data_IF_665941703396
#
_entry.id   IF_665941703396
#
_cell.length_a   1.000
_cell.length_b   1.000
_cell.length_c   1.000
_cell.angle_alpha   90.00
_cell.angle_beta   90.00
_cell.angle_gamma   90.00
#
_symmetry.space_group_name_H-M   'P 1'
#
loop_
_entity.id
_entity.type
_entity.pdbx_description
1 polymer ?
#
# COMPACT_ATOMS: atom_id res chain seq x y z
N UNK A 1 -4.99 70.30 52.79
CA UNK A 1 -5.72 71.10 52.88
C UNK A 1 -6.74 71.14 52.34
N UNK A 2 -8.27 71.05 53.25
CA UNK A 2 -9.73 71.50 52.70
C UNK A 2 -10.40 70.26 52.07
N UNK A 3 -11.06 69.37 52.79
CA UNK A 3 -11.99 69.68 53.49
C UNK A 3 -13.46 68.84 52.43
N UNK A 4 -13.88 67.75 52.59
CA UNK A 4 -15.29 67.73 53.40
C UNK A 4 -16.66 67.95 52.42
N UNK A 5 -17.34 67.45 52.02
CA UNK A 5 -18.67 67.15 52.84
C UNK A 5 -19.94 66.54 52.04
N UNK A 6 -20.43 64.58 52.37
CA UNK A 6 -21.39 64.79 52.93
C UNK A 6 -22.99 65.19 52.76
N UNK A 7 -23.32 64.18 52.73
CA UNK A 7 -25.01 64.05 52.98
C UNK A 7 -25.73 62.98 52.72
N UNK A 8 -25.91 61.62 53.30
CA UNK A 8 -27.09 60.90 53.83
C UNK A 8 -28.35 60.91 52.78
N UNK A 9 -28.98 59.63 52.89
CA UNK A 9 -29.92 58.86 52.66
C UNK A 9 -31.45 59.52 53.10
N UNK A 10 -32.24 59.29 52.38
CA UNK A 10 -33.33 58.52 53.12
C UNK A 10 -33.57 57.22 52.23
N UNK A 11 -34.28 56.59 52.89
CA UNK A 11 -35.12 55.19 53.07
C UNK A 11 -36.68 55.37 52.07
N UNK A 12 -36.89 55.00 51.50
CA UNK A 12 -38.32 54.71 51.12
C UNK A 12 -38.83 53.21 50.36
N UNK A 13 -39.61 52.48 51.29
CA UNK A 13 -40.06 51.74 51.25
C UNK A 13 -40.87 50.68 50.26
N UNK A 14 -40.87 49.96 50.09
CA UNK A 14 -42.35 48.99 49.26
C UNK A 14 -42.78 49.39 47.66
N UNK A 15 -42.56 48.20 47.09
CA UNK A 15 -43.81 47.60 46.32
C UNK A 15 -43.01 46.09 46.27
N UNK A 16 -43.79 45.11 46.80
CA UNK A 16 -43.42 43.56 46.21
C UNK A 16 -44.26 42.84 45.09
N UNK A 17 -43.49 42.85 44.09
CA UNK A 17 -44.44 42.15 42.80
C UNK A 17 -43.75 40.96 42.90
N UNK A 18 -44.57 39.47 43.32
CA UNK A 18 -44.64 38.66 42.74
C UNK A 18 -44.42 38.52 41.18
N UNK A 19 -43.08 38.16 40.66
CA UNK A 19 -43.43 37.93 39.17
C UNK A 19 -42.60 35.73 39.22
N UNK A 20 -43.41 35.43 39.38
CA UNK A 20 -43.21 33.97 38.88
C UNK A 20 -42.34 33.62 38.05
N UNK A 21 -42.02 31.92 38.32
CA UNK A 21 -41.06 32.04 37.71
C UNK A 21 -41.36 30.65 36.19
N UNK A 22 -41.53 31.70 35.76
CA UNK A 22 -42.28 30.59 34.08
C UNK A 22 -41.02 30.66 32.71
N UNK A 23 -40.30 31.16 33.08
CA UNK A 23 -39.40 31.05 32.04
C UNK A 23 -37.94 30.38 32.14
N UNK A 24 -37.42 28.86 32.98
CA UNK A 24 -36.31 28.58 32.99
C UNK A 24 -37.21 26.88 32.50
N UNK A 25 -37.94 26.66 31.64
CA UNK A 25 -38.53 25.37 30.95
C UNK A 25 -38.26 24.74 29.47
N UNK A 26 -37.71 26.73 29.20
CA UNK A 26 -37.51 26.63 27.49
C UNK A 26 -36.41 26.46 27.02
N UNK A 27 -34.90 26.07 27.51
CA UNK A 27 -33.44 25.61 27.07
C UNK A 27 -33.20 24.36 27.28
N UNK A 28 -34.31 23.62 27.89
CA UNK A 28 -33.52 22.31 28.02
C UNK A 28 -34.01 20.91 26.47
N UNK A 29 -34.12 22.09 25.54
CA UNK A 29 -34.17 21.44 24.34
C UNK A 29 -33.54 21.27 23.20
N UNK A 30 -32.94 20.00 23.23
CA UNK A 30 -32.26 19.06 21.86
C UNK A 30 -31.04 19.48 21.89
N UNK A 31 -30.35 18.85 23.21
CA UNK A 31 -28.46 18.22 22.43
C UNK A 31 -29.00 16.84 21.75
N UNK A 32 -29.91 16.99 20.72
CA UNK A 32 -29.52 15.65 20.03
C UNK A 32 -28.19 15.08 19.69
N UNK A 33 -27.63 14.16 20.07
CA UNK A 33 -26.00 14.05 19.34
C UNK A 33 -26.44 14.42 17.87
N UNK A 34 -25.89 15.23 17.34
CA UNK A 34 -25.67 15.11 15.90
C UNK A 34 -25.16 13.06 15.89
N UNK A 35 -25.39 12.46 14.53
CA UNK A 35 -25.00 11.59 14.16
C UNK A 35 -23.53 11.72 13.87
N UNK A 36 -22.48 11.36 14.98
CA UNK A 36 -21.34 11.16 14.44
C UNK A 36 -21.38 10.38 13.26
N UNK A 37 -21.00 10.59 11.81
CA UNK A 37 -20.90 10.13 10.66
C UNK A 37 -19.51 9.27 10.84
N UNK A 38 -19.69 8.44 10.73
CA UNK A 38 -18.57 7.35 11.42
C UNK A 38 -17.64 7.37 9.94
N UNK A 39 -16.82 8.66 10.34
CA UNK A 39 -15.38 8.28 9.35
C UNK A 39 -14.52 7.41 9.17
N UNK A 40 -15.22 6.76 8.36
CA UNK A 40 -14.17 5.56 8.08
C UNK A 40 -14.53 4.08 7.39
N UNK A 41 -16.22 4.21 7.39
CA UNK A 41 -16.86 3.04 7.43
C UNK A 41 -17.53 2.80 5.54
N UNK A 42 -17.35 2.39 5.01
CA UNK A 42 -17.94 1.52 3.61
C UNK A 42 -19.76 2.24 3.93
N UNK A 43 -20.59 2.70 3.32
CA UNK A 43 -21.63 3.03 3.28
C UNK A 43 -22.30 1.24 2.62
N UNK A 44 -22.07 1.06 1.76
CA UNK A 44 -22.18 -0.45 1.28
C UNK A 44 -21.47 -1.80 1.80
N UNK A 45 -21.16 -1.75 3.21
CA UNK A 45 -20.33 -3.05 3.46
C UNK A 45 -21.27 -4.27 3.81
N UNK A 46 -22.84 -3.66 3.93
CA UNK A 46 -23.35 -4.98 4.10
C UNK A 46 -24.59 -4.82 2.69
N UNK A 47 -23.99 -4.38 1.90
CA UNK A 47 -24.64 -4.57 0.37
C UNK A 47 -24.39 -5.50 -0.15
N UNK A 48 -24.97 -6.77 -0.79
CA UNK A 48 -24.72 -7.76 -1.63
C UNK A 48 -24.84 -7.33 -3.25
N UNK A 49 -25.66 -6.38 -3.59
CA UNK A 49 -26.08 -5.48 -5.00
C UNK A 49 -24.67 -4.74 -5.48
N UNK A 50 -24.45 -3.76 -4.17
CA UNK A 50 -23.11 -3.20 -4.17
C UNK A 50 -21.89 -3.77 -4.28
N UNK A 51 -21.91 -4.98 -3.29
CA UNK A 51 -20.31 -5.89 -3.76
C UNK A 51 -20.69 -6.75 -4.97
N UNK A 52 -21.48 -7.21 -5.44
CA UNK A 52 -22.01 -7.76 -7.43
C UNK A 52 -21.90 -6.45 -8.45
N UNK A 53 -21.96 -4.94 -8.21
CA UNK A 53 -21.65 -3.75 -9.20
C UNK A 53 -19.71 -3.79 -9.10
N UNK A 54 -19.17 -3.94 -7.41
CA UNK A 54 -18.11 -3.69 -7.12
C UNK A 54 -17.33 -4.90 -7.87
N UNK A 55 -17.54 -5.93 -8.00
CA UNK A 55 -16.88 -6.93 -8.71
C UNK A 55 -16.97 -6.73 -10.13
N UNK A 56 -17.99 -6.13 -10.89
CA UNK A 56 -17.95 -6.22 -12.34
C UNK A 56 -17.19 -4.67 -12.73
N UNK A 57 -16.83 -3.71 -11.94
CA UNK A 57 -15.96 -2.41 -11.74
C UNK A 57 -14.90 -3.15 -12.05
N UNK A 58 -14.60 -3.67 -10.88
CA UNK A 58 -12.89 -4.36 -10.50
C UNK A 58 -12.19 -5.23 -11.91
N UNK A 59 -13.69 -6.25 -12.26
CA UNK A 59 -13.26 -7.18 -13.30
C UNK A 59 -12.70 -6.06 -14.73
N UNK A 60 -13.15 -4.66 -14.61
CA UNK A 60 -13.04 -4.48 -15.90
C UNK A 60 -11.91 -3.35 -15.91
N UNK A 61 -11.97 -3.02 -14.62
CA UNK A 61 -10.60 -1.34 -14.62
C UNK A 61 -9.39 -1.97 -13.89
N UNK A 62 -9.49 -2.96 -12.74
CA UNK A 62 -8.44 -3.54 -12.06
C UNK A 62 -7.96 -4.86 -12.28
N UNK A 63 -8.31 -5.83 -12.70
CA UNK A 63 -7.67 -7.14 -13.03
C UNK A 63 -7.07 -7.22 -13.49
N UNK A 64 -6.32 -6.18 -14.64
CA UNK A 64 -5.64 -6.07 -15.82
C UNK A 64 -3.95 -6.45 -14.79
N UNK A 65 -4.20 -6.07 -13.47
CA UNK A 65 -2.88 -5.32 -12.94
C UNK A 65 -3.12 -6.30 -11.48
N UNK A 66 -4.38 -6.07 -11.30
CA UNK A 66 -4.33 -6.80 -9.62
C UNK A 66 -4.69 -8.65 -9.79
N UNK A 67 -5.12 -9.32 -10.91
CA UNK A 67 -6.01 -10.37 -10.97
C UNK A 67 -7.39 -10.68 -11.30
N UNK A 68 -7.95 -11.19 -12.05
CA UNK A 68 -9.57 -11.39 -11.83
C UNK A 68 -9.59 -11.92 -10.36
N UNK A 69 -8.33 -12.67 -9.25
CA UNK A 69 -8.54 -13.11 -8.03
C UNK A 69 -8.07 -11.75 -7.37
N UNK A 70 -7.72 -11.12 -7.83
CA UNK A 70 -7.27 -9.77 -6.77
C UNK A 70 -6.10 -10.21 -6.07
N UNK A 71 -5.53 -11.17 -6.63
CA UNK A 71 -4.31 -11.53 -5.49
C UNK A 71 -3.11 -11.17 -6.51
N UNK A 72 -3.26 -9.99 -7.62
CA UNK A 72 -1.89 -9.69 -8.12
C UNK A 72 -1.47 -10.08 -9.10
N UNK A 73 -1.02 -9.44 -10.35
CA UNK A 73 0.07 -10.05 -11.60
C UNK A 73 1.50 -9.35 -11.32
N UNK A 74 1.25 -8.03 -11.96
CA UNK A 74 2.28 -6.97 -11.64
C UNK A 74 2.15 -6.29 -10.20
N UNK A 75 0.78 -6.24 -9.73
CA UNK A 75 0.56 -5.35 -8.53
C UNK A 75 0.49 -5.92 -7.28
N UNK A 76 0.17 -5.58 -5.89
CA UNK A 76 -0.02 -5.86 -4.85
C UNK A 76 -1.03 -6.82 -4.58
N UNK A 77 -1.59 -8.08 -3.81
CA UNK A 77 -2.56 -8.70 -3.50
C UNK A 77 -3.24 -7.90 -2.81
N UNK A 78 -4.67 -7.99 -2.86
CA UNK A 78 -5.53 -7.09 -2.41
C UNK A 78 -6.87 -7.65 -1.30
N UNK A 79 -6.19 -9.04 -1.30
CA UNK A 79 -7.27 -9.60 -0.44
C UNK A 79 -6.47 -9.68 0.80
N UNK A 80 -5.55 -9.40 0.81
CA UNK A 80 -4.50 -8.95 2.31
C UNK A 80 -4.37 -7.40 2.42
N UNK A 81 -5.34 -6.14 2.25
CA UNK A 81 -5.44 -5.34 2.41
C UNK A 81 -5.43 -5.15 4.04
N UNK A 82 -6.97 -5.80 4.96
CA UNK A 82 -7.69 -5.43 5.89
C UNK A 82 -6.81 -6.28 6.89
N UNK A 83 -6.35 -7.29 6.19
CA UNK A 83 -5.30 -8.14 7.12
C UNK A 83 -3.87 -7.70 7.52
N UNK A 84 -3.63 -6.58 6.91
CA UNK A 84 -2.42 -5.53 7.19
C UNK A 84 -2.99 -4.45 8.10
N UNK A 85 -3.92 -4.29 8.43
CA UNK A 85 -4.49 -3.38 8.89
C UNK A 85 -4.90 -1.54 8.07
N UNK A 86 -5.46 -2.34 6.93
CA UNK A 86 -5.90 -0.81 6.07
C UNK A 86 -7.37 -0.76 6.51
N UNK A 87 -8.02 0.92 6.76
CA UNK A 87 -9.17 0.82 6.55
C UNK A 87 -10.14 1.54 5.50
N UNK A 88 -11.55 1.17 5.03
CA UNK A 88 -12.03 0.98 3.95
C UNK A 88 -11.58 2.65 3.20
N UNK A 89 -11.72 3.51 4.07
CA UNK A 89 -11.34 4.94 3.88
C UNK A 89 -10.15 5.39 3.30
N UNK A 90 -9.02 4.27 3.52
CA UNK A 90 -7.54 4.68 3.05
C UNK A 90 -7.87 3.64 2.02
N UNK A 91 -8.50 2.60 1.64
CA UNK A 91 -8.56 2.13 0.30
C UNK A 91 -9.35 2.45 -0.67
N UNK A 92 -10.29 3.38 -0.51
CA UNK A 92 -11.18 4.08 -0.99
C UNK A 92 -10.66 5.43 -1.77
N UNK A 93 -9.46 6.24 -0.93
CA UNK A 93 -8.70 6.96 -1.18
C UNK A 93 -7.43 6.46 -1.74
N UNK A 94 -6.62 5.70 -1.79
CA UNK A 94 -6.02 5.40 -2.80
C UNK A 94 -6.33 4.62 -4.45
N UNK A 95 -7.48 4.08 -4.29
CA UNK A 95 -8.36 3.29 -5.77
C UNK A 95 -8.60 5.72 -6.41
N UNK A 96 -9.17 6.26 -5.44
CA UNK A 96 -9.53 7.81 -6.02
C UNK A 96 -7.79 8.74 -6.17
N UNK A 97 -7.02 8.26 -5.73
CA UNK A 97 -6.18 9.36 -6.02
C UNK A 97 -4.61 8.78 -6.68
N UNK A 98 -4.67 7.14 -7.07
CA UNK A 98 -3.78 6.57 -7.37
C UNK A 98 -2.93 6.26 -6.13
N UNK A 99 -1.53 5.45 -6.46
CA UNK A 99 -0.71 5.73 -5.93
C UNK A 99 1.05 6.68 -6.62
N UNK A 100 0.91 7.72 -6.06
CA UNK A 100 2.00 8.21 -7.12
C UNK A 100 3.28 7.60 -6.78
N UNK A 101 3.81 7.61 -8.15
CA UNK A 101 5.54 7.12 -8.20
C UNK A 101 5.25 5.66 -8.60
N UNK A 102 4.10 5.05 -8.42
CA UNK A 102 3.92 3.77 -9.25
C UNK A 102 2.75 3.98 -10.29
N UNK A 103 2.46 2.24 -11.17
CA UNK A 103 1.81 2.66 -12.24
C UNK A 103 0.15 2.20 -11.68
N UNK A 104 -0.09 2.71 -10.80
CA UNK A 104 -1.28 2.62 -10.30
C UNK A 104 -1.89 4.52 -10.67
N UNK A 105 -2.58 4.32 -11.75
CA UNK A 105 -3.50 5.28 -11.97
C UNK A 105 -4.58 6.11 -10.67
N UNK A 106 -5.05 7.44 -11.22
CA UNK A 106 -5.99 7.61 -10.08
C UNK A 106 -7.15 7.21 -11.05
N UNK A 107 -8.52 7.26 -10.33
CA UNK A 107 -9.75 6.81 -10.76
C UNK A 107 -10.53 8.38 -10.84
N UNK A 108 -11.57 8.47 -12.05
CA UNK A 108 -12.23 9.02 -12.08
C UNK A 108 -13.70 8.43 -12.08
N UNK A 109 -13.51 7.38 -11.64
CA UNK A 109 -15.14 6.95 -11.28
C UNK A 109 -15.81 7.36 -10.06
N UNK A 110 -17.15 7.64 -10.19
CA UNK A 110 -17.85 8.36 -8.77
C UNK A 110 -17.82 7.84 -7.72
N UNK A 111 -17.84 8.36 -6.89
CA UNK A 111 -17.41 7.72 -5.14
C UNK A 111 -18.11 6.65 -4.64
N UNK A 112 -19.92 6.62 -5.37
CA UNK A 112 -20.40 5.35 -5.17
C UNK A 112 -19.78 4.07 -5.88
N UNK A 113 -19.52 4.38 -6.90
CA UNK A 113 -18.56 2.67 -7.47
C UNK A 113 -17.16 2.50 -6.79
N UNK A 114 -16.45 3.51 -6.20
CA UNK A 114 -15.41 3.47 -5.74
C UNK A 114 -15.79 2.48 -4.63
N UNK A 115 -16.90 3.46 -3.51
CA UNK A 115 -16.99 2.22 -1.99
C UNK A 115 -17.72 1.25 -2.74
N UNK A 116 -18.22 0.61 -3.78
CA UNK A 116 -18.61 -0.37 -4.51
C UNK A 116 -17.64 -1.55 -4.69
N UNK A 117 -16.58 -1.24 -5.34
CA UNK A 117 -15.11 -1.88 -5.57
C UNK A 117 -14.53 -2.23 -4.12
N UNK A 118 -14.90 -0.99 -2.99
CA UNK A 118 -14.20 -1.24 -1.55
C UNK A 118 -15.57 -2.58 -1.12
N UNK A 119 -15.85 -2.75 -1.08
CA UNK A 119 -17.37 -3.21 -0.23
C UNK A 119 -16.91 -5.32 -0.98
N UNK A 120 -16.78 -5.40 -2.28
CA UNK A 120 -16.23 -5.94 -3.23
C UNK A 120 -14.78 -6.56 -2.84
N UNK A 121 -13.89 -5.85 -2.56
CA UNK A 121 -13.03 -6.47 -2.40
C UNK A 121 -12.26 -6.88 -0.44
N UNK A 122 -14.08 -5.69 0.00
CA UNK A 122 -13.88 -6.06 1.65
C UNK A 122 -14.37 -7.50 1.65
N UNK A 123 -15.24 -7.74 0.84
CA UNK A 123 -15.56 -9.24 1.11
C UNK A 123 -15.02 -10.56 0.23
N UNK A 124 -13.45 -10.20 -0.27
CA UNK A 124 -12.92 -11.58 -0.97
C UNK A 124 -11.64 -11.20 0.19
N UNK A 125 -11.13 -10.23 1.04
CA UNK A 125 -10.36 -10.24 2.12
C UNK A 125 -10.15 -11.58 2.80
N UNK A 126 -9.09 -12.11 3.06
CA UNK A 126 -8.71 -13.07 3.66
C UNK A 126 -7.91 -13.10 4.92
N UNK A 127 -7.91 -13.52 5.64
CA UNK A 127 -6.86 -13.72 7.30
C UNK A 127 -5.63 -13.63 6.07
N UNK A 128 -4.59 -13.44 7.14
CA UNK A 128 -3.37 -13.85 6.99
C UNK A 128 -2.84 -15.20 6.13
N UNK A 129 -1.87 -15.35 4.58
CA UNK A 129 -2.17 -16.15 4.31
C UNK A 129 -0.86 -17.07 4.66
N UNK A 130 -0.43 -16.99 5.70
CA UNK A 130 1.03 -17.38 6.41
C UNK A 130 0.97 -17.90 8.07
N UNK A 131 -0.42 -17.93 8.46
CA UNK A 131 -0.95 -18.16 9.65
C UNK A 131 -0.40 -20.00 9.69
N UNK A 132 -1.14 -20.44 8.97
CA UNK A 132 -0.86 -21.86 8.21
C UNK A 132 0.70 -22.25 8.04
N UNK A 133 1.21 -21.68 8.03
CA UNK A 133 2.65 -22.31 6.34
C UNK A 133 3.45 -23.00 7.71
N UNK A 134 3.69 -24.11 7.34
CA UNK A 134 5.19 -25.15 7.42
C UNK A 134 6.07 -24.42 7.15
N UNK A 135 7.54 -24.45 8.47
CA UNK A 135 8.45 -24.06 7.69
C UNK A 135 9.51 -23.60 9.47
N UNK A 136 10.38 -23.44 9.07
CA UNK A 136 11.10 -22.82 10.28
C UNK A 136 11.74 -21.68 9.84
N UNK A 137 11.40 -20.42 10.51
CA UNK A 137 11.78 -18.86 9.87
C UNK A 137 13.05 -18.45 10.17
N UNK A 138 13.81 -19.40 10.55
CA UNK A 138 15.15 -19.56 11.05
C UNK A 138 16.51 -19.87 9.92
N UNK A 139 15.77 -21.44 9.94
CA UNK A 139 16.78 -21.52 8.70
C UNK A 139 15.90 -20.89 7.31
N UNK A 140 15.38 -20.23 7.35
CA UNK A 140 14.54 -19.24 6.38
C UNK A 140 15.12 -18.55 5.95
N UNK A 141 15.42 -17.56 7.21
CA UNK A 141 16.63 -16.11 7.32
C UNK A 141 17.86 -16.87 7.06
N UNK A 142 18.64 -18.00 7.11
CA UNK A 142 19.87 -18.10 6.42
C UNK A 142 19.51 -18.44 5.21
N UNK A 143 18.79 -19.57 4.74
CA UNK A 143 18.58 -19.26 3.07
C UNK A 143 18.61 -17.64 2.66
N UNK A 144 17.76 -16.77 3.15
CA UNK A 144 17.69 -15.66 2.56
C UNK A 144 19.05 -14.83 2.69
N UNK A 145 19.78 -15.07 3.42
CA UNK A 145 20.92 -14.37 3.46
C UNK A 145 22.05 -15.16 2.70
N UNK A 146 21.90 -16.03 2.93
CA UNK A 146 22.90 -16.91 1.67
C UNK A 146 22.20 -16.32 0.38
N UNK A 147 21.34 -16.58 -0.46
CA UNK A 147 21.00 -16.14 -1.88
C UNK A 147 20.30 -14.78 -1.86
N UNK A 148 19.68 -14.71 -0.88
CA UNK A 148 18.41 -13.33 -1.31
C UNK A 148 19.24 -12.28 -0.90
N UNK A 149 19.87 -12.05 -0.10
CA UNK A 149 20.33 -10.10 0.29
C UNK A 149 21.24 -9.69 -0.48
N UNK A 150 21.59 -10.41 -1.39
CA UNK A 150 22.53 -9.65 -2.04
C UNK A 150 21.84 -8.88 -2.93
N UNK A 151 20.87 -9.05 -3.48
CA UNK A 151 20.04 -8.15 -4.11
C UNK A 151 18.71 -7.24 -3.84
N UNK A 152 18.22 -8.51 -2.18
CA UNK A 152 17.07 -7.79 -2.16
C UNK A 152 17.32 -7.31 -0.46
N UNK A 153 16.53 -6.00 -0.22
CA UNK A 153 17.05 -5.64 0.57
C UNK A 153 15.74 -5.90 2.37
N UNK A 154 16.29 -6.21 3.19
CA UNK A 154 15.31 -6.61 4.73
C UNK A 154 15.37 -5.41 5.56
N UNK A 155 14.75 -4.75 6.20
CA UNK A 155 15.30 -3.57 7.14
C UNK A 155 15.96 -2.41 5.98
N UNK A 156 17.73 -2.57 7.10
CA UNK A 156 18.34 -1.94 6.32
C UNK A 156 19.74 -2.53 5.94
N UNK A 157 19.26 -3.82 6.09
CA UNK A 157 20.52 -5.04 5.79
C UNK A 157 19.97 -5.81 3.97
N UNK A 158 21.12 -5.33 2.67
CA UNK A 158 20.96 -6.60 1.51
C UNK A 158 20.47 -4.98 0.40
N UNK A 159 20.93 -5.73 -0.63
CA UNK A 159 20.49 -5.17 -1.87
C UNK A 159 19.40 -4.37 -1.99
N UNK A 160 19.93 -3.67 -3.28
CA UNK A 160 18.61 -2.94 -4.21
C UNK A 160 18.82 -3.12 -5.14
N UNK A 161 18.88 -4.01 -6.39
CA UNK A 161 19.07 -4.59 -7.37
C UNK A 161 17.67 -5.08 -7.52
N UNK A 162 16.72 -5.74 -6.35
CA UNK A 162 15.64 -6.11 -6.42
C UNK A 162 14.46 -5.53 -5.48
N UNK A 163 13.76 -5.98 -5.26
CA UNK A 163 12.41 -5.11 -4.59
C UNK A 163 12.68 -5.31 -3.05
N UNK A 164 12.68 -4.12 -2.42
CA UNK A 164 12.79 -4.46 -0.66
C UNK A 164 11.44 -5.39 -0.43
N UNK A 165 11.77 -6.21 0.84
CA UNK A 165 11.31 -7.37 1.14
C UNK A 165 10.65 -7.37 2.69
N UNK A 166 11.13 -5.97 3.27
CA UNK A 166 10.65 -6.17 4.37
C UNK A 166 9.02 -5.70 5.00
N UNK A 167 8.44 -5.42 3.96
CA UNK A 167 6.61 -5.50 4.17
C UNK A 167 6.64 -6.37 3.36
N UNK A 168 6.88 -7.79 2.79
CA UNK A 168 6.31 -8.63 1.52
C UNK A 168 5.40 -8.99 2.04
N UNK A 169 5.11 -9.55 3.16
CA UNK A 169 3.87 -10.15 3.76
C UNK A 169 2.31 -9.87 4.05
N UNK A 170 2.94 -8.44 3.78
CA UNK A 170 1.58 -7.47 3.58
C UNK A 170 0.96 -7.20 2.30
N UNK A 171 1.80 -7.25 1.28
CA UNK A 171 1.56 -7.42 -0.29
C UNK A 171 1.54 -8.22 -0.95
N UNK A 172 2.09 -9.67 -0.39
CA UNK A 172 1.74 -10.73 -1.29
C UNK A 172 1.94 -11.84 -0.78
N UNK A 173 0.87 -12.59 -1.52
CA UNK A 173 0.02 -13.98 -0.93
C UNK A 173 1.13 -15.20 -1.13
N UNK A 174 1.23 -16.07 -0.17
CA UNK A 174 2.41 -17.42 -0.53
C UNK A 174 2.44 -17.74 -1.67
N UNK A 175 1.27 -17.87 -2.51
CA UNK A 175 1.20 -18.65 -4.12
C UNK A 175 2.20 -17.24 -4.80
N UNK A 176 1.75 -16.29 -4.63
CA UNK A 176 2.31 -14.94 -5.12
C UNK A 176 3.71 -15.25 -4.99
N UNK A 177 4.24 -15.35 -4.01
CA UNK A 177 5.99 -15.65 -3.59
C UNK A 177 6.53 -16.65 -4.46
N UNK A 178 5.90 -17.74 -4.31
CA UNK A 178 6.41 -18.76 -4.69
C UNK A 178 6.38 -19.18 -6.55
N UNK A 179 5.53 -18.27 -7.08
CA UNK A 179 5.42 -17.94 -8.34
C UNK A 179 6.76 -16.90 -8.42
N UNK A 180 7.13 -16.36 -7.60
CA UNK A 180 7.76 -15.19 -7.80
C UNK A 180 9.43 -15.88 -7.78
N UNK A 181 9.53 -16.57 -6.95
CA UNK A 181 10.61 -17.49 -6.76
C UNK A 181 10.92 -18.64 -8.32
N UNK A 182 9.93 -19.18 -7.97
CA UNK A 182 9.74 -20.12 -9.20
C UNK A 182 10.29 -19.30 -10.56
N UNK A 183 9.15 -18.58 -10.58
CA UNK A 183 8.63 -18.45 -12.27
C UNK A 183 9.47 -16.45 -12.18
N UNK A 184 10.71 -16.01 -12.38
CA UNK A 184 10.82 -14.46 -11.60
C UNK A 184 10.64 -13.40 -13.25
N UNK A 185 10.67 -14.59 -13.69
CA UNK A 185 10.57 -13.39 -15.23
C UNK A 185 9.00 -13.53 -15.42
N UNK A 186 8.38 -14.34 -14.71
CA UNK A 186 6.91 -14.05 -15.33
C UNK A 186 5.96 -12.98 -15.12
N UNK A 187 6.35 -12.39 -14.51
CA UNK A 187 5.77 -10.73 -13.99
C UNK A 187 6.97 -9.66 -13.01
N UNK A 188 7.80 -8.82 -14.22
CA UNK A 188 8.83 -7.74 -13.71
C UNK A 188 8.25 -6.66 -13.77
N UNK A 189 8.41 -5.97 -12.72
CA UNK A 189 7.90 -4.20 -12.41
C UNK A 189 9.13 -3.54 -13.24
N UNK A 190 8.61 -2.52 -13.76
CA UNK A 190 9.15 -2.02 -14.95
C UNK A 190 10.65 -1.53 -14.30
N UNK A 191 10.53 -0.80 -12.92
CA UNK A 191 11.81 -0.40 -12.02
C UNK A 191 13.13 -1.63 -11.79
N UNK A 192 12.26 -2.96 -12.33
CA UNK A 192 13.52 -3.87 -11.88
C UNK A 192 13.55 -4.69 -13.20
N UNK A 193 13.27 -4.32 -14.61
CA UNK A 193 13.64 -4.60 -15.75
C UNK A 193 14.83 -4.66 -15.91
N UNK A 194 15.43 -5.71 -16.67
CA UNK A 194 16.85 -5.85 -16.77
C UNK A 194 17.56 -4.82 -18.02
N UNK A 195 18.34 -4.20 -17.89
CA UNK A 195 18.95 -4.13 -19.45
C UNK A 195 20.29 -4.13 -19.82
N UNK A 196 21.02 -4.78 -20.77
CA UNK A 196 22.23 -4.45 -20.83
C UNK A 196 22.50 -3.17 -22.17
N UNK A 197 23.12 -1.94 -21.92
CA UNK A 197 23.69 -0.71 -22.34
C UNK A 197 24.72 -1.45 -23.33
N UNK A 198 24.65 -1.06 -24.02
CA UNK A 198 26.64 -1.37 -25.01
C UNK A 198 26.91 0.33 -25.56
N UNK A 199 28.29 0.61 -24.74
CA UNK A 199 29.08 2.10 -25.25
C UNK A 199 29.31 2.27 -27.02
N UNK A 200 29.60 3.24 -27.20
CA UNK A 200 30.04 3.31 -28.01
C UNK A 200 31.87 2.30 -28.26
N UNK A 201 32.47 1.99 -27.45
CA UNK A 201 33.94 1.30 -27.30
C UNK A 201 33.51 0.03 -26.65
N UNK A 202 32.60 -0.68 -27.14
CA UNK A 202 31.71 -1.90 -27.24
C UNK A 202 31.87 -2.23 -25.77
N UNK A 203 31.95 -1.94 -24.42
CA UNK A 203 31.67 -2.33 -23.10
C UNK A 203 30.11 -2.33 -22.91
N UNK A 204 30.04 -3.56 -22.67
CA UNK A 204 28.65 -3.88 -22.31
C UNK A 204 28.09 -3.75 -21.04
N UNK A 205 27.35 -3.45 -20.25
CA UNK A 205 26.73 -2.94 -19.06
C UNK A 205 25.43 -3.17 -18.54
N UNK A 206 25.51 -4.16 -17.73
CA UNK A 206 24.23 -4.47 -17.61
C UNK A 206 23.69 -4.32 -16.07
N UNK A 207 22.34 -4.29 -15.99
CA UNK A 207 21.87 -3.59 -14.67
C UNK A 207 20.34 -3.63 -14.81
N UNK A 208 19.54 -2.78 -13.89
CA UNK A 208 18.26 -2.56 -14.01
C UNK A 208 18.00 -1.29 -13.92
N UNK A 209 16.52 -0.82 -14.40
CA UNK A 209 16.29 0.37 -14.83
C UNK A 209 16.10 0.71 -13.87
N UNK A 210 16.31 2.34 -13.68
CA UNK A 210 15.35 2.81 -12.40
C UNK A 210 14.88 4.19 -13.00
N UNK A 211 15.52 4.81 -13.79
CA UNK A 211 14.61 5.26 -15.04
C UNK A 211 14.96 5.45 -16.13
N UNK A 212 14.06 6.00 -17.20
CA UNK A 212 14.35 5.80 -18.39
C UNK A 212 13.35 6.92 -19.57
N UNK A 213 13.59 7.50 -20.06
CA UNK A 213 12.68 8.41 -20.53
C UNK A 213 13.69 8.40 -22.60
N UNK A 214 12.87 9.74 -23.33
CA UNK A 214 13.86 9.32 -24.92
C UNK A 214 14.81 9.22 -25.08
N UNK A 215 15.55 10.58 -24.11
CA UNK A 215 17.40 10.84 -24.05
C UNK A 215 17.89 10.17 -23.71
N UNK A 216 17.70 9.19 -22.40
CA UNK A 216 18.13 8.93 -21.40
C UNK A 216 18.00 7.88 -20.53
N UNK A 217 18.75 7.17 -20.04
CA UNK A 217 18.65 5.98 -19.24
C UNK A 217 19.51 5.97 -17.90
N UNK A 218 18.51 6.04 -16.84
CA UNK A 218 19.43 5.30 -15.48
C UNK A 218 19.35 4.02 -15.23
N UNK A 219 20.47 3.66 -15.17
CA UNK A 219 20.31 1.92 -14.34
C UNK A 219 21.01 1.63 -13.30
N UNK A 220 20.94 0.79 -12.20
CA UNK A 220 21.83 0.00 -10.98
C UNK A 220 22.35 -1.00 -11.67
N UNK A 221 23.75 -1.00 -11.90
CA UNK A 221 24.65 -1.68 -12.19
C UNK A 221 24.47 -3.48 -11.54
N UNK A 222 25.35 -4.13 -12.18
CA UNK A 222 25.65 -5.28 -10.80
C UNK A 222 26.26 -5.12 -9.94
N UNK A 223 26.49 -3.89 -9.88
CA UNK A 223 27.48 -3.91 -8.49
C UNK A 223 27.04 -2.47 -7.41
N UNK A 224 25.59 -2.31 -8.17
CA UNK A 224 24.64 -1.54 -7.41
C UNK A 224 25.00 -0.13 -7.27
N UNK A 225 25.72 0.35 -8.46
CA UNK A 225 25.78 1.52 -8.92
C UNK A 225 24.93 2.31 -9.50
N UNK A 226 24.73 3.58 -9.36
CA UNK A 226 23.83 3.82 -9.72
C UNK A 226 24.39 4.93 -10.72
N UNK A 227 24.08 4.48 -12.17
CA UNK A 227 24.73 5.64 -13.28
C UNK A 227 23.90 5.65 -14.50
N UNK A 228 24.17 7.01 -14.96
CA UNK A 228 23.17 7.88 -15.89
C UNK A 228 23.64 7.70 -17.18
N UNK A 229 23.22 7.30 -18.67
CA UNK A 229 23.86 7.54 -19.46
C UNK A 229 22.73 8.19 -20.22
N UNK A 230 23.34 9.24 -21.59
CA UNK A 230 22.57 9.70 -22.42
C UNK A 230 22.87 8.72 -23.93
N UNK A 231 21.32 8.21 -24.25
CA UNK A 231 21.29 7.48 -25.61
C UNK A 231 21.80 7.78 -26.91
N UNK A 232 21.90 8.77 -26.87
CA UNK A 232 22.70 9.34 -28.33
C UNK A 232 24.43 8.67 -27.88
N UNK A 233 25.13 9.14 -26.58
CA UNK A 233 26.33 8.45 -26.39
C UNK A 233 26.75 6.77 -26.41
N UNK A 234 25.41 5.86 -26.37
CA UNK A 234 25.26 4.21 -26.55
C UNK A 234 25.33 3.91 -28.30
N UNK A 235 26.03 2.44 -28.70
CA UNK A 235 25.49 2.14 -29.41
C UNK A 235 24.21 1.49 -29.61
N UNK A 236 24.16 0.94 -27.99
CA UNK A 236 22.75 0.27 -28.34
C UNK A 236 22.25 -0.07 -26.84
N UNK A 237 20.44 -0.31 -27.07
CA UNK A 237 20.08 -0.36 -25.56
C UNK A 237 19.20 -1.82 -25.45
N UNK A 238 19.47 -2.53 -24.96
CA UNK A 238 19.02 -4.33 -25.07
C UNK A 238 18.17 -4.17 -23.63
N UNK A 239 16.39 -4.27 -23.73
CA UNK A 239 15.78 -4.33 -22.80
C UNK A 239 15.72 -5.90 -22.52
N UNK A 240 15.78 -6.38 -21.60
CA UNK A 240 16.51 -7.98 -21.10
C UNK A 240 14.52 -8.33 -20.83
N UNK A 241 14.29 -9.68 -21.56
CA UNK A 241 12.93 -9.99 -21.29
C UNK A 241 13.00 -10.68 -20.19
N UNK A 242 14.10 -11.48 -19.39
CA UNK A 242 14.38 -12.35 -18.56
C UNK A 242 14.89 -11.02 -17.26
N UNK A 243 13.94 -11.60 -16.41
CA UNK A 243 14.81 -10.89 -15.03
C UNK A 243 15.94 -11.44 -14.54
N UNK A 244 16.97 -10.60 -13.66
CA UNK A 244 18.24 -10.52 -13.03
C UNK A 244 18.06 -11.50 -11.44
N UNK A 245 16.59 -11.57 -11.34
CA UNK A 245 16.46 -12.54 -10.10
C UNK A 245 17.08 -13.76 -10.98
N UNK A 246 17.49 -15.04 -10.58
CA UNK A 246 17.72 -16.48 -11.10
C UNK A 246 16.53 -17.37 -10.56
N UNK A 247 16.24 -17.82 -11.63
CA UNK A 247 14.84 -18.83 -11.27
C UNK A 247 15.33 -19.57 -10.32
N UNK A 248 14.28 -20.45 -9.18
CA UNK A 248 14.67 -21.10 -8.35
C UNK A 248 14.00 -22.64 -8.60
N UNK A 249 14.27 -23.40 -9.07
CA UNK A 249 13.79 -24.29 -9.60
C UNK A 249 13.96 -25.56 -8.12
N UNK A 250 13.28 -26.56 -8.46
CA UNK A 250 12.90 -27.60 -7.12
C UNK A 250 14.39 -27.61 -6.77
N UNK A 251 15.26 -28.12 -8.22
CA UNK A 251 16.47 -28.99 -7.85
C UNK A 251 17.46 -27.78 -7.00
N UNK A 252 17.26 -26.73 -7.04
CA UNK A 252 18.30 -25.89 -6.50
C UNK A 252 17.34 -25.18 -5.24
N UNK A 253 16.40 -25.14 -4.88
CA UNK A 253 15.95 -24.90 -3.70
C UNK A 253 14.40 -25.65 -3.75
N UNK A 254 15.13 -26.93 -2.76
CA UNK A 254 13.91 -27.87 -2.53
C UNK A 254 12.71 -27.22 -1.69
N UNK A 255 11.57 -28.16 -1.67
CA UNK A 255 10.43 -27.60 -1.34
C UNK A 255 10.25 -27.24 0.04
N UNK A 256 11.06 -28.15 1.20
CA UNK A 256 11.21 -27.83 2.36
C UNK A 256 12.31 -26.69 2.53
N UNK A 257 13.39 -26.15 2.23
CA UNK A 257 13.43 -25.02 2.40
C UNK A 257 12.94 -23.83 1.67
N UNK A 258 11.88 -23.66 0.74
CA UNK A 258 10.95 -23.03 0.28
C UNK A 258 10.55 -22.66 1.47
N UNK A 259 9.47 -23.65 1.74
CA UNK A 259 8.34 -23.83 3.04
C UNK A 259 9.19 -22.80 4.02
N UNK A 260 9.80 -22.98 4.24
CA UNK A 260 10.90 -22.53 5.58
C UNK A 260 11.42 -21.35 5.15
N UNK A 261 11.89 -20.54 3.67
CA UNK A 261 12.20 -19.38 3.02
C UNK A 261 10.78 -19.07 3.74
N UNK A 262 9.21 -19.41 2.72
CA UNK A 262 8.45 -18.54 2.82
C UNK A 262 7.97 -18.30 4.33
N UNK A 263 7.86 -19.23 4.81
CA UNK A 263 7.85 -18.92 6.46
C UNK A 263 8.67 -17.56 7.07
N UNK A 264 9.84 -17.51 7.03
CA UNK A 264 10.53 -16.24 7.12
C UNK A 264 9.84 -15.13 6.66
N UNK A 265 9.71 -15.14 5.01
CA UNK A 265 9.05 -14.06 4.14
C UNK A 265 7.65 -13.59 4.85
N UNK A 266 6.68 -14.42 5.71
CA UNK A 266 5.83 -14.33 6.06
C UNK A 266 5.88 -13.77 7.59
N UNK A 267 7.44 -13.69 8.14
CA UNK A 267 7.00 -12.30 9.21
C UNK A 267 7.34 -10.80 9.36
N UNK A 268 8.20 -10.73 7.60
CA UNK A 268 8.51 -9.65 7.56
C UNK A 268 6.83 -8.71 7.36
N UNK A 269 6.30 -8.24 7.84
CA UNK A 269 5.48 -7.29 8.28
C UNK A 269 5.46 -5.60 8.23
N UNK A 270 6.92 -5.57 8.44
CA UNK A 270 8.01 -3.53 8.35
C UNK A 270 7.20 -3.25 10.29
#
# INVERSE_FOLDING_TARGET
MWLERGSRIPYGWHNMVRILPTCLLLVLGILMPLPVNGQGRNPYDADPAARRAGSALFATRCADCHGADAKGIGAPDLTLLWAAGTDDERVFRTIQRGVPGSNMPSSSAPDNEIWAMVAYLRGISTVSPFENDIGDPEQGRELFLSMCVRCHRVATQGGSMGPDLSRIARIRSRDMLVRSIREPGASVAARYRAVTLITQDDRRIRGVIKSEDAFSIQIADTSERLQGYTKADLREVIHEERSLMPDFSSERLGENSLDDLLRYLGTLRG
#
